data_IF_801491321690
#
_entry.id   IF_801491321690
#
_cell.length_a   1.000
_cell.length_b   1.000
_cell.length_c   1.000
_cell.angle_alpha   90.00
_cell.angle_beta   90.00
_cell.angle_gamma   90.00
#
_symmetry.space_group_name_H-M   'P 1'
#
loop_
_entity.id
_entity.type
_entity.pdbx_description
1 polymer ?
#
# COMPACT_ATOMS: atom_id res chain seq x y z
N UNK A 1 3.12 26.64 18.39
CA UNK A 1 3.78 27.08 17.39
C UNK A 1 5.32 27.45 18.52
N UNK A 2 6.41 26.52 17.58
CA UNK A 2 7.78 26.17 18.40
C UNK A 2 8.71 26.78 17.20
N UNK A 3 9.58 27.78 18.30
CA UNK A 3 10.51 28.28 17.42
C UNK A 3 12.06 28.45 18.05
N UNK A 4 12.89 27.63 17.39
CA UNK A 4 14.02 27.61 17.60
C UNK A 4 14.83 28.15 16.87
N UNK A 5 15.92 28.98 17.70
CA UNK A 5 17.19 29.89 16.91
C UNK A 5 18.39 28.61 16.56
N UNK A 6 19.06 28.98 15.56
CA UNK A 6 20.25 28.25 15.16
C UNK A 6 21.25 29.18 14.25
N UNK A 7 22.51 29.09 14.61
CA UNK A 7 23.31 30.09 13.89
C UNK A 7 22.60 31.82 13.40
N UNK A 8 22.28 32.12 12.44
CA UNK A 8 21.53 33.60 11.93
C UNK A 8 20.43 33.35 12.01
N UNK A 9 19.97 31.53 11.88
CA UNK A 9 18.74 31.41 11.24
C UNK A 9 17.26 31.16 12.52
N UNK A 10 16.32 31.44 11.82
CA UNK A 10 14.96 30.48 12.82
C UNK A 10 14.30 29.31 12.28
N UNK A 11 14.32 28.53 13.02
CA UNK A 11 13.24 27.44 12.59
C UNK A 11 11.75 27.70 13.41
N UNK A 12 11.11 27.69 12.76
CA UNK A 12 9.56 27.80 13.04
C UNK A 12 8.57 26.69 12.86
N UNK A 13 8.46 25.67 13.82
CA UNK A 13 7.41 24.58 13.52
C UNK A 13 5.99 24.64 14.13
N UNK A 14 5.13 24.95 12.70
CA UNK A 14 3.78 24.59 13.01
C UNK A 14 3.02 22.89 12.84
N UNK A 15 1.95 23.11 13.20
CA UNK A 15 0.74 22.02 13.27
C UNK A 15 -0.17 22.35 12.19
N UNK A 16 -0.77 21.89 11.36
CA UNK A 16 -2.17 22.08 10.53
C UNK A 16 -3.60 22.57 11.84
N UNK A 17 -3.11 21.72 12.84
CA UNK A 17 -4.02 21.97 13.74
C UNK A 17 -4.46 23.77 14.30
N UNK A 18 -3.86 24.09 14.12
CA UNK A 18 -3.59 25.65 14.95
C UNK A 18 -3.43 26.78 13.53
N UNK A 19 -4.68 27.25 13.46
CA UNK A 19 -5.21 27.45 12.58
C UNK A 19 -4.77 29.31 12.52
N UNK A 20 -4.99 29.84 13.81
CA UNK A 20 -4.23 31.44 14.56
C UNK A 20 -2.93 31.78 13.58
N UNK A 21 -1.88 30.37 14.54
CA UNK A 21 -0.85 30.67 14.43
C UNK A 21 -0.50 30.20 12.62
N UNK A 22 -1.18 29.71 12.21
CA UNK A 22 -0.92 29.29 10.86
C UNK A 22 -1.66 30.75 9.93
N UNK A 23 -2.82 31.25 10.14
CA UNK A 23 -2.83 32.85 9.81
C UNK A 23 -1.97 33.94 9.74
N UNK A 24 -1.45 33.71 11.18
CA UNK A 24 -0.51 34.76 11.37
C UNK A 24 0.95 34.68 10.60
N UNK A 25 1.50 33.37 10.53
CA UNK A 25 2.62 32.72 9.59
C UNK A 25 2.49 33.15 8.22
N UNK A 26 1.30 33.16 7.54
CA UNK A 26 0.87 33.52 6.05
C UNK A 26 0.96 34.64 6.11
N UNK A 27 0.23 35.52 6.51
CA UNK A 27 0.20 37.12 6.68
C UNK A 27 1.78 37.87 6.86
N UNK A 28 2.82 37.50 8.10
CA UNK A 28 3.76 37.95 8.64
C UNK A 28 4.77 37.25 6.90
N UNK A 29 4.88 36.36 6.84
CA UNK A 29 5.91 35.94 5.82
C UNK A 29 5.13 36.03 4.47
N UNK A 30 3.96 36.68 3.72
CA UNK A 30 3.69 36.83 2.49
C UNK A 30 3.40 35.67 1.47
N UNK A 31 2.85 35.01 2.54
CA UNK A 31 2.56 33.47 1.95
C UNK A 31 1.22 33.12 1.10
N UNK A 32 1.13 32.91 -0.16
CA UNK A 32 0.17 32.90 -1.24
C UNK A 32 -0.79 31.44 -0.69
N UNK A 33 -1.93 32.13 -1.13
CA UNK A 33 -3.21 31.35 -0.90
C UNK A 33 -2.98 30.02 -0.96
N UNK A 34 -2.43 29.94 -2.52
CA UNK A 34 -2.09 28.43 -3.41
C UNK A 34 -1.42 27.51 -2.31
N UNK A 35 -0.14 28.22 -1.65
CA UNK A 35 0.73 27.61 -1.10
C UNK A 35 -0.05 27.19 0.27
N UNK A 36 -1.12 27.92 0.70
CA UNK A 36 -1.51 27.77 1.64
C UNK A 36 -2.97 26.35 1.83
N UNK A 37 -3.26 26.53 0.38
CA UNK A 37 -4.02 25.65 -0.03
C UNK A 37 -3.17 24.01 0.05
N UNK A 38 -2.46 24.20 -0.66
CA UNK A 38 -1.53 22.86 -0.63
C UNK A 38 -1.10 22.26 0.52
N UNK A 39 -0.61 22.88 1.41
CA UNK A 39 -0.21 23.19 2.94
C UNK A 39 -1.73 22.11 3.50
N UNK A 40 -2.66 22.28 3.15
CA UNK A 40 -3.50 22.27 4.02
C UNK A 40 -4.16 20.59 3.81
N UNK A 41 -3.65 20.22 2.20
CA UNK A 41 -4.60 19.13 1.91
C UNK A 41 -3.76 17.91 2.50
N UNK A 42 -4.36 17.10 2.48
CA UNK A 42 -3.74 15.53 3.22
C UNK A 42 -3.22 14.96 1.90
N UNK A 43 -3.72 14.95 1.04
CA UNK A 43 -3.38 14.24 -0.31
C UNK A 43 -2.87 15.22 -1.69
N UNK A 44 -1.52 16.15 -0.71
CA UNK A 44 -1.31 16.91 -1.37
C UNK A 44 0.13 16.37 -1.81
N UNK A 45 0.40 16.57 -3.65
CA UNK A 45 1.34 15.91 -3.97
C UNK A 45 2.80 16.76 -3.62
N UNK A 46 3.99 15.45 -3.65
CA UNK A 46 5.55 15.98 -3.78
C UNK A 46 5.42 17.09 -4.39
N UNK A 47 5.68 18.33 -4.28
CA UNK A 47 6.06 19.35 -5.12
C UNK A 47 7.19 20.73 -4.53
N UNK A 48 7.45 20.87 -5.53
CA UNK A 48 8.64 22.20 -5.51
C UNK A 48 8.08 23.46 -6.63
N UNK A 49 7.94 24.83 -5.11
CA UNK A 49 8.01 26.33 -5.81
C UNK A 49 8.87 27.13 -5.45
N UNK A 50 9.67 27.74 -6.60
CA UNK A 50 10.53 28.69 -5.86
C UNK A 50 10.28 30.61 -6.87
N UNK A 51 9.97 30.96 -5.94
CA UNK A 51 9.64 32.29 -6.19
C UNK A 51 10.53 33.41 -6.22
N UNK A 52 11.62 33.47 -7.20
CA UNK A 52 12.83 34.26 -7.65
C UNK A 52 12.46 35.52 -6.87
N UNK A 53 11.11 36.07 -7.19
CA UNK A 53 11.28 37.57 -6.67
C UNK A 53 11.30 38.06 -4.81
N UNK A 54 10.46 36.85 -4.54
CA UNK A 54 10.27 37.00 -3.07
C UNK A 54 11.41 36.13 -2.11
N UNK A 55 12.36 35.31 -2.82
CA UNK A 55 12.99 34.39 -2.81
C UNK A 55 12.08 33.39 -1.25
N UNK A 56 11.10 32.98 -2.00
CA UNK A 56 10.61 31.91 -1.63
C UNK A 56 10.63 31.01 -2.01
N UNK A 57 11.33 29.25 -1.18
CA UNK A 57 11.29 28.58 -1.30
C UNK A 57 10.04 27.65 -0.78
N UNK A 58 9.67 27.02 -1.72
CA UNK A 58 7.93 25.91 -0.70
C UNK A 58 8.30 24.38 -1.61
N UNK A 59 8.56 23.50 0.09
CA UNK A 59 8.64 22.45 -1.02
C UNK A 59 7.92 21.18 0.42
N UNK A 60 6.89 20.62 -0.60
CA UNK A 60 6.27 19.82 0.05
C UNK A 60 6.37 17.97 0.06
N UNK A 61 7.07 17.47 1.02
CA UNK A 61 7.49 16.17 0.52
C UNK A 61 6.56 15.36 1.83
N UNK A 62 6.57 13.73 0.71
CA UNK A 62 5.94 12.65 1.56
C UNK A 62 6.56 12.03 2.59
N UNK A 63 5.95 12.07 3.97
CA UNK A 63 6.53 11.63 5.17
C UNK A 63 5.83 9.86 5.22
N UNK A 64 5.82 9.27 5.57
CA UNK A 64 5.87 7.82 6.19
C UNK A 64 4.63 8.16 7.56
N UNK A 65 3.09 7.52 7.84
CA UNK A 65 2.84 7.46 9.03
C UNK A 65 3.28 7.07 9.79
N UNK A 66 3.23 7.52 11.23
CA UNK A 66 3.75 6.46 11.85
C UNK A 66 2.86 5.90 12.52
N UNK A 67 1.66 5.37 12.65
CA UNK A 67 0.66 4.58 12.68
C UNK A 67 0.02 4.12 11.46
N UNK A 68 -0.90 3.14 11.49
CA UNK A 68 -1.76 2.37 10.47
C UNK A 68 -3.58 3.06 10.39
N UNK A 69 -3.87 3.59 9.20
CA UNK A 69 -4.71 3.82 9.10
C UNK A 69 -5.78 2.29 7.91
N UNK A 70 -7.09 1.83 8.64
CA UNK A 70 -7.86 0.89 8.18
C UNK A 70 -6.76 0.07 7.55
N UNK A 71 -5.97 -0.52 8.76
CA UNK A 71 -4.78 -1.59 8.52
C UNK A 71 -3.53 -1.65 7.45
N UNK A 72 -3.05 -0.54 7.32
CA UNK A 72 -2.66 -0.47 6.15
C UNK A 72 -1.50 0.88 5.94
N UNK A 73 -0.32 1.02 6.50
CA UNK A 73 0.58 1.86 6.43
C UNK A 73 0.54 2.94 5.41
N UNK A 74 0.01 4.33 5.42
CA UNK A 74 -0.04 5.98 4.43
C UNK A 74 1.17 6.57 4.75
N UNK A 75 1.26 7.86 3.60
CA UNK A 75 1.62 8.52 3.66
C UNK A 75 1.44 9.89 3.98
N UNK A 76 1.44 10.97 4.73
CA UNK A 76 1.11 12.17 4.74
C UNK A 76 1.94 13.31 3.70
N UNK A 77 1.72 14.56 3.55
CA UNK A 77 2.92 15.33 3.10
C UNK A 77 2.92 16.31 4.31
N UNK A 78 4.57 16.61 4.38
CA UNK A 78 4.95 17.46 5.00
C UNK A 78 5.35 19.16 4.55
N UNK A 79 4.86 20.25 5.06
CA UNK A 79 5.40 21.22 4.13
C UNK A 79 6.74 21.77 4.60
N UNK A 80 7.85 22.36 3.66
CA UNK A 80 8.79 23.18 4.36
C UNK A 80 9.07 24.15 3.16
N UNK A 81 8.96 25.19 4.20
CA UNK A 81 8.91 26.65 3.41
C UNK A 81 10.74 27.60 4.16
N UNK A 82 11.22 28.16 3.22
CA UNK A 82 12.58 28.90 3.27
C UNK A 82 12.18 30.19 2.73
N UNK A 83 12.37 31.22 3.58
CA UNK A 83 12.31 32.62 3.18
C UNK A 83 13.16 33.76 4.13
N UNK A 84 14.15 33.99 3.69
CA UNK A 84 15.08 34.63 3.88
C UNK A 84 15.69 33.60 4.96
N UNK A 85 16.14 34.37 6.09
CA UNK A 85 16.99 33.68 7.48
C UNK A 85 16.08 32.88 7.76
N UNK A 86 14.88 32.45 7.66
CA UNK A 86 13.33 31.31 8.05
C UNK A 86 13.06 30.31 7.59
N UNK A 87 13.36 29.05 8.59
CA UNK A 87 12.96 27.65 8.15
C UNK A 87 11.60 27.64 8.49
N UNK A 88 10.33 27.54 8.15
CA UNK A 88 9.04 27.15 8.41
C UNK A 88 9.24 25.48 7.99
N UNK A 89 8.28 24.85 9.21
CA UNK A 89 8.17 23.54 9.09
C UNK A 89 6.39 22.92 9.26
N UNK A 90 6.05 22.63 8.60
CA UNK A 90 4.38 22.48 8.90
C UNK A 90 4.06 21.47 8.60
N UNK A 91 3.53 20.45 9.65
CA UNK A 91 3.09 19.51 9.69
C UNK A 91 1.72 18.77 10.59
N UNK A 92 1.43 17.79 9.98
CA UNK A 92 -0.25 17.27 10.57
C UNK A 92 0.32 15.81 11.65
N UNK A 93 -0.99 15.72 11.88
CA UNK A 93 -0.63 14.94 13.03
C UNK A 93 0.14 13.45 12.86
N UNK A 94 -0.08 13.19 11.90
CA UNK A 94 0.29 11.59 11.24
C UNK A 94 1.81 11.68 11.43
N UNK A 95 2.35 12.90 10.90
CA UNK A 95 3.89 13.02 10.99
C UNK A 95 4.80 13.93 11.20
N UNK A 96 3.83 14.79 12.46
CA UNK A 96 4.41 15.31 13.71
C UNK A 96 5.43 15.02 14.41
N UNK A 97 5.80 13.65 14.34
CA UNK A 97 6.97 12.59 14.67
C UNK A 97 8.31 12.94 14.49
N UNK A 98 8.84 13.39 13.00
CA UNK A 98 9.78 13.97 12.34
C UNK A 98 10.48 15.17 13.07
N UNK A 99 9.53 16.22 13.71
CA UNK A 99 9.86 17.33 14.38
C UNK A 99 11.11 16.75 15.42
N UNK A 100 10.69 15.95 16.18
CA UNK A 100 11.73 15.61 17.38
C UNK A 100 12.96 14.96 16.58
N UNK A 101 12.81 14.37 15.69
CA UNK A 101 14.81 14.03 14.61
C UNK A 101 15.07 15.56 14.58
N UNK A 102 14.46 16.47 14.14
CA UNK A 102 14.67 17.95 13.50
C UNK A 102 15.11 18.68 14.76
N UNK A 103 14.73 18.52 15.78
CA UNK A 103 15.36 19.37 17.24
C UNK A 103 16.73 18.44 17.60
N UNK A 104 16.55 17.48 17.40
CA UNK A 104 18.16 16.45 17.97
C UNK A 104 18.70 16.85 17.13
N UNK A 105 18.41 17.09 15.59
CA UNK A 105 19.63 17.69 14.62
C UNK A 105 20.32 19.10 15.16
N UNK A 106 19.37 19.93 15.25
CA UNK A 106 19.67 21.47 15.61
C UNK A 106 20.38 20.82 16.83
N UNK A 107 20.27 20.33 17.97
CA UNK A 107 21.19 20.41 19.13
C UNK A 107 22.63 20.09 18.89
N UNK A 108 22.92 19.28 18.28
CA UNK A 108 24.04 18.66 17.79
C UNK A 108 25.10 19.75 16.78
N UNK A 109 24.07 20.34 15.57
CA UNK A 109 24.70 20.87 14.65
C UNK A 109 24.27 22.25 14.76
N UNK A 110 24.31 22.88 15.86
CA UNK A 110 23.67 24.95 15.93
C UNK A 110 23.97 25.39 15.23
N UNK A 111 25.36 25.43 13.94
CA UNK A 111 25.75 25.99 13.16
C UNK A 111 25.65 25.87 11.53
N UNK A 112 24.69 24.61 11.43
CA UNK A 112 23.96 24.22 10.07
C UNK A 112 23.70 25.79 9.44
N UNK A 113 23.61 25.76 8.15
CA UNK A 113 23.14 25.95 7.56
C UNK A 113 21.17 26.11 6.84
N UNK A 114 20.08 26.57 6.99
CA UNK A 114 19.06 26.13 6.02
C UNK A 114 19.46 25.12 5.72
N UNK A 115 19.62 25.05 4.27
CA UNK A 115 19.79 23.95 3.65
C UNK A 115 20.56 22.94 4.18
N UNK A 116 22.10 22.88 4.62
CA UNK A 116 21.80 22.21 5.92
C UNK A 116 21.11 21.48 6.59
N UNK A 117 20.50 21.60 7.17
CA UNK A 117 19.46 21.44 8.24
C UNK A 117 18.03 20.98 7.26
N UNK A 118 17.75 21.53 6.04
CA UNK A 118 16.49 21.01 5.31
C UNK A 118 17.16 19.34 4.42
N UNK A 119 18.01 19.55 3.99
CA UNK A 119 18.62 18.09 3.43
C UNK A 119 18.85 17.37 4.34
N UNK A 120 19.23 17.32 5.33
CA UNK A 120 19.42 16.33 6.46
C UNK A 120 17.78 16.06 7.03
N UNK A 121 17.13 16.86 7.11
CA UNK A 121 15.44 16.61 7.28
C UNK A 121 15.13 15.68 6.53
N UNK A 122 15.17 15.92 5.13
CA UNK A 122 14.56 15.36 3.73
C UNK A 122 15.29 13.91 3.79
N UNK A 123 16.60 13.41 4.66
CA UNK A 123 17.36 12.10 4.28
C UNK A 123 16.82 11.27 5.32
N UNK A 124 16.46 12.38 6.48
CA UNK A 124 15.96 11.43 7.96
C UNK A 124 14.36 11.01 7.40
N UNK A 125 13.88 11.52 6.84
CA UNK A 125 12.22 11.47 6.54
C UNK A 125 12.56 10.31 5.50
N UNK A 126 13.32 10.44 4.63
CA UNK A 126 13.61 9.09 3.50
C UNK A 126 14.34 7.69 3.94
N UNK A 127 15.12 8.06 5.33
CA UNK A 127 15.73 7.16 5.83
C UNK A 127 14.37 6.03 6.23
N UNK A 128 13.80 7.18 6.74
CA UNK A 128 12.38 6.46 7.21
C UNK A 128 11.40 5.73 6.97
N UNK A 129 11.49 5.57 5.56
CA UNK A 129 10.82 4.56 4.95
C UNK A 129 11.27 3.33 5.13
N UNK A 130 12.50 2.97 5.24
CA UNK A 130 12.86 1.27 5.41
C UNK A 130 12.19 0.81 6.38
N UNK A 131 12.06 0.85 7.68
CA UNK A 131 11.46 0.63 8.88
C UNK A 131 10.45 -0.19 8.97
N UNK A 132 9.49 0.38 7.77
CA UNK A 132 8.00 0.06 7.38
C UNK A 132 8.37 -0.64 6.11
N UNK A 133 9.37 -0.52 5.32
CA UNK A 133 9.22 -1.51 4.07
C UNK A 133 9.67 -3.00 4.64
N UNK A 134 10.41 -2.92 5.35
CA UNK A 134 10.70 -4.07 6.14
C UNK A 134 9.90 -5.06 7.23
N UNK A 135 8.82 -4.12 8.40
CA UNK A 135 7.85 -4.71 8.53
C UNK A 135 6.70 -5.31 7.59
N UNK A 136 5.97 -4.57 6.27
CA UNK A 136 5.70 -4.92 5.59
C UNK A 136 6.11 -6.38 4.64
N UNK A 137 7.23 -6.10 3.95
CA UNK A 137 7.77 -7.64 3.78
C UNK A 137 7.75 -8.74 5.34
N UNK A 138 8.04 -8.24 5.79
CA UNK A 138 8.26 -9.43 7.44
C UNK A 138 6.54 -9.86 7.42
N UNK A 139 5.56 -8.97 8.12
CA UNK A 139 3.84 -9.51 7.31
C UNK A 139 3.98 -10.07 5.98
N UNK A 140 4.11 -9.92 5.18
CA UNK A 140 4.38 -10.39 3.91
C UNK A 140 4.88 -11.90 3.95
N UNK A 141 5.77 -12.37 4.20
CA UNK A 141 6.50 -13.36 4.62
C UNK A 141 5.61 -14.18 5.49
N UNK A 142 5.07 -13.68 6.71
CA UNK A 142 3.95 -14.45 7.52
C UNK A 142 2.73 -14.90 6.89
N UNK A 143 2.28 -14.06 6.09
CA UNK A 143 0.87 -14.06 5.31
C UNK A 143 0.82 -14.99 4.25
N UNK A 144 2.28 -14.93 3.69
CA UNK A 144 2.11 -16.01 2.51
C UNK A 144 2.26 -17.25 3.15
N UNK A 145 3.03 -17.89 4.27
CA UNK A 145 3.08 -19.05 4.89
C UNK A 145 1.75 -19.56 5.22
N UNK A 146 1.23 -18.45 6.40
CA UNK A 146 -0.77 -19.00 6.58
C UNK A 146 -1.19 -19.05 5.30
N UNK A 147 -1.37 -18.42 4.03
CA UNK A 147 -2.08 -18.78 3.04
C UNK A 147 -1.83 -20.12 2.50
N UNK A 148 -0.72 -20.64 2.46
CA UNK A 148 0.29 -22.13 1.73
C UNK A 148 -0.45 -23.29 3.05
N UNK A 149 -0.90 -23.03 4.13
CA UNK A 149 -1.17 -23.70 5.16
C UNK A 149 -2.71 -23.98 4.48
N UNK A 150 -3.64 -22.75 4.63
CA UNK A 150 -4.54 -22.65 4.56
C UNK A 150 -5.33 -20.92 4.07
N UNK A 151 -5.48 -21.28 3.00
CA UNK A 151 -6.66 -19.91 2.20
C UNK A 151 -7.21 -19.46 3.21
N UNK A 152 -7.62 -18.48 3.50
CA UNK A 152 -8.64 -18.25 4.35
C UNK A 152 -8.92 -16.41 4.31
N UNK A 153 -10.19 -16.02 3.89
CA UNK A 153 -10.32 -14.63 4.11
C UNK A 153 -9.94 -13.82 4.46
N UNK A 154 -9.36 -14.27 5.95
CA UNK A 154 -8.22 -13.56 6.67
C UNK A 154 -7.22 -12.97 6.18
N UNK A 155 -6.49 -14.27 6.03
CA UNK A 155 -5.37 -14.00 5.29
C UNK A 155 -5.59 -13.42 3.98
N UNK A 156 -6.42 -13.23 3.43
CA UNK A 156 -6.31 -12.89 1.76
C UNK A 156 -6.63 -11.20 2.03
N UNK A 157 -7.23 -11.11 3.13
CA UNK A 157 -7.62 -9.49 3.57
C UNK A 157 -6.17 -8.65 3.94
N UNK A 158 -5.24 -9.05 4.88
CA UNK A 158 -4.20 -9.11 5.20
C UNK A 158 -3.27 -8.96 3.82
N UNK A 159 -3.34 -9.49 3.06
CA UNK A 159 -2.49 -9.58 2.11
C UNK A 159 -3.16 -8.04 0.99
N UNK A 160 -4.31 -7.94 0.92
CA UNK A 160 -4.92 -6.45 0.34
C UNK A 160 -4.29 -5.32 1.00
N UNK A 161 -4.20 -5.51 2.38
CA UNK A 161 -3.85 -4.59 3.32
C UNK A 161 -2.49 -3.82 2.95
N UNK A 162 -1.91 -5.13 2.89
CA UNK A 162 -0.22 -4.84 2.66
C UNK A 162 0.14 -4.58 1.19
N UNK A 163 -0.97 -4.72 -0.25
CA UNK A 163 -0.71 -4.26 -0.89
C UNK A 163 -1.41 -2.69 -1.53
N UNK A 164 -1.92 -2.36 -0.55
CA UNK A 164 -2.86 -0.92 -0.73
C UNK A 164 -1.61 -0.31 0.28
N UNK A 165 -0.67 -0.39 1.65
CA UNK A 165 0.01 0.02 2.01
C UNK A 165 1.30 0.34 1.23
N UNK A 166 2.14 -0.53 0.60
CA UNK A 166 2.92 -0.56 -0.69
C UNK A 166 2.89 -0.11 -1.50
N UNK A 167 1.10 0.22 -2.05
CA UNK A 167 1.07 1.49 -3.35
C UNK A 167 1.23 2.75 -2.79
N UNK A 168 0.76 3.03 -1.61
CA UNK A 168 0.82 4.51 -0.97
C UNK A 168 2.67 4.75 -0.65
N UNK A 169 3.27 4.02 -0.84
CA UNK A 169 4.98 3.91 -0.39
C UNK A 169 5.57 4.19 -1.83
N UNK A 170 4.90 3.25 -3.00
CA UNK A 170 5.45 3.45 -3.88
C UNK A 170 5.22 4.86 -4.52
N UNK A 171 3.53 5.31 -4.84
CA UNK A 171 3.68 7.00 -5.15
C UNK A 171 4.42 7.70 -4.24
N UNK A 172 4.21 7.78 -3.00
CA UNK A 172 4.89 8.86 -2.32
C UNK A 172 6.69 8.83 -2.69
N UNK A 173 7.31 7.62 -2.26
CA UNK A 173 8.49 7.63 -2.50
C UNK A 173 9.09 8.43 -4.09
N UNK A 174 8.27 7.71 -5.14
CA UNK A 174 8.34 8.57 -6.71
C UNK A 174 8.39 10.11 -6.84
N UNK A 175 7.24 10.45 -6.00
CA UNK A 175 6.86 11.42 -6.27
C UNK A 175 8.49 12.52 -5.34
N UNK A 176 8.94 12.19 -3.90
CA UNK A 176 10.13 13.15 -3.66
C UNK A 176 11.51 12.39 -4.33
N UNK A 177 11.54 11.69 -5.23
CA UNK A 177 12.45 11.62 -5.81
C UNK A 177 12.57 12.59 -6.90
N UNK A 178 11.38 12.48 -7.87
CA UNK A 178 11.23 13.30 -9.02
C UNK A 178 11.20 15.00 -8.24
N UNK A 179 10.87 15.21 -6.89
CA UNK A 179 11.17 16.39 -6.59
C UNK A 179 12.35 16.88 -6.26
N UNK A 180 13.00 15.84 -5.57
CA UNK A 180 15.16 15.95 -5.31
C UNK A 180 15.30 16.48 -6.83
N UNK A 181 15.23 15.48 -7.68
CA UNK A 181 15.58 15.31 -9.11
C UNK A 181 15.24 17.52 -9.51
N UNK A 182 14.42 17.39 -9.56
CA UNK A 182 14.11 18.77 -9.77
C UNK A 182 15.15 19.89 -8.64
N UNK A 183 15.38 19.99 -7.62
CA UNK A 183 16.12 20.85 -6.58
C UNK A 183 17.53 20.64 -7.26
N UNK A 184 18.13 19.16 -8.03
CA UNK A 184 19.23 19.27 -8.26
C UNK A 184 19.14 20.07 -10.01
N UNK A 185 18.50 20.35 -11.02
CA UNK A 185 18.24 20.94 -12.06
C UNK A 185 17.78 22.33 -11.84
N UNK A 186 17.46 22.77 -10.55
CA UNK A 186 16.76 24.18 -10.76
C UNK A 186 17.94 25.04 -10.25
N UNK A 187 17.21 26.40 -10.77
CA UNK A 187 18.72 27.74 -10.78
C UNK A 187 18.74 28.29 -9.59
N UNK A 188 18.15 27.44 -8.13
CA UNK A 188 18.71 27.85 -7.50
C UNK A 188 19.65 27.74 -6.08
N UNK A 189 20.08 25.82 -7.15
CA UNK A 189 21.01 25.28 -6.82
C UNK A 189 22.41 26.32 -6.65
N UNK A 190 22.75 26.88 -7.72
CA UNK A 190 23.89 27.81 -7.87
C UNK A 190 24.15 28.61 -6.31
N UNK A 191 22.97 28.57 -5.51
CA UNK A 191 22.77 29.05 -3.93
C UNK A 191 23.89 28.13 -3.09
N UNK A 192 23.61 26.80 -3.06
CA UNK A 192 24.35 25.88 -2.31
C UNK A 192 25.98 25.91 -2.08
N UNK A 193 26.39 25.60 -1.25
CA UNK A 193 27.85 25.29 -0.84
C UNK A 193 28.40 23.56 -1.57
N UNK A 194 29.31 23.64 -1.83
CA UNK A 194 29.85 21.77 -2.15
C UNK A 194 29.33 21.28 -0.94
N UNK A 195 28.91 21.08 -0.28
CA UNK A 195 28.43 20.26 1.33
C UNK A 195 26.71 20.19 0.92
N UNK A 196 26.71 21.34 0.91
CA UNK A 196 24.94 20.77 0.73
C UNK A 196 24.79 20.66 -0.95
N UNK A 197 25.77 20.58 -1.65
CA UNK A 197 25.33 19.89 -2.73
C UNK A 197 25.34 18.41 -2.89
N UNK A 198 26.45 17.71 -2.04
CA UNK A 198 27.01 16.77 -1.39
C UNK A 198 25.49 15.67 -0.66
N UNK A 199 24.74 16.60 -0.27
CA UNK A 199 24.01 16.24 0.87
C UNK A 199 22.88 16.36 0.05
N UNK A 200 22.31 16.53 -0.43
CA UNK A 200 21.62 16.71 -1.36
C UNK A 200 21.73 15.60 -2.92
N UNK A 201 22.58 15.24 -2.92
CA UNK A 201 23.34 13.93 -4.01
C UNK A 201 22.99 13.19 -3.02
N UNK A 202 23.25 12.52 -1.45
CA UNK A 202 23.36 11.70 -0.68
C UNK A 202 21.80 11.62 -0.21
N UNK A 203 20.71 12.53 -0.44
CA UNK A 203 19.04 12.08 -0.07
C UNK A 203 18.82 11.53 -1.29
N UNK A 204 19.22 11.93 -2.48
CA UNK A 204 18.63 11.55 -3.90
C UNK A 204 18.86 9.92 -4.11
N UNK A 205 19.85 9.50 -3.81
CA UNK A 205 20.50 8.27 -3.89
C UNK A 205 19.63 7.82 -2.74
N UNK A 206 19.65 7.76 -2.01
CA UNK A 206 18.78 6.93 -0.66
C UNK A 206 17.23 6.86 -1.20
N UNK A 207 16.65 8.65 -1.88
CA UNK A 207 15.26 8.20 -2.34
C UNK A 207 15.16 7.12 -3.17
N UNK A 208 15.89 7.07 -3.66
CA UNK A 208 16.05 6.08 -5.59
C UNK A 208 16.05 4.25 -4.88
N UNK A 209 16.63 4.31 -3.82
CA UNK A 209 16.91 3.38 -2.98
C UNK A 209 15.41 2.47 -2.50
N UNK A 210 14.71 3.47 -1.70
CA UNK A 210 13.41 3.33 -1.54
C UNK A 210 12.56 3.19 -2.77
N UNK A 211 12.81 3.76 -3.41
CA UNK A 211 11.81 3.56 -4.69
C UNK A 211 11.83 2.14 -5.31
N UNK A 212 13.38 1.68 -5.39
CA UNK A 212 13.44 0.57 -5.90
C UNK A 212 12.77 -0.79 -4.72
N UNK A 213 13.02 -0.48 -3.53
CA UNK A 213 12.74 -1.30 -2.75
C UNK A 213 11.20 -1.62 -2.24
N UNK A 214 10.62 -0.09 -2.91
CA UNK A 214 8.76 0.17 -2.93
C UNK A 214 8.32 -0.75 -3.81
N UNK A 215 9.14 -0.51 -4.96
CA UNK A 215 8.74 -1.32 -6.48
C UNK A 215 8.91 -2.52 -6.31
N UNK A 216 10.33 -3.52 -5.91
CA UNK A 216 10.44 -4.83 -5.49
C UNK A 216 9.18 -5.09 -4.53
N UNK A 217 9.10 -4.83 -3.56
CA UNK A 217 7.80 -5.41 -2.88
C UNK A 217 6.46 -5.06 -3.43
N UNK A 218 5.77 -4.17 -4.05
CA UNK A 218 4.83 -4.32 -4.76
C UNK A 218 4.58 -5.67 -5.82
N UNK A 219 5.44 -5.92 -6.46
CA UNK A 219 5.60 -6.40 -7.45
C UNK A 219 5.44 -8.10 -6.97
N UNK A 220 6.24 -8.15 -5.75
CA UNK A 220 6.12 -9.38 -4.96
C UNK A 220 4.56 -9.81 -4.57
N UNK A 221 4.09 -8.60 -3.94
CA UNK A 221 2.96 -9.13 -3.43
C UNK A 221 2.02 -9.00 -4.83
N UNK A 222 1.78 -8.09 -5.48
CA UNK A 222 1.25 -8.34 -6.59
C UNK A 222 1.19 -10.30 -7.38
N UNK A 223 2.05 -10.45 -7.39
CA UNK A 223 2.04 -11.72 -7.51
C UNK A 223 1.83 -12.84 -6.90
N UNK A 224 1.85 -12.45 -5.98
CA UNK A 224 1.68 -13.49 -4.62
C UNK A 224 0.09 -13.19 -4.87
N UNK A 225 -0.94 -12.00 -4.94
CA UNK A 225 -2.01 -12.04 -4.75
C UNK A 225 -2.73 -12.39 -6.01
N UNK A 226 -2.61 -12.59 -7.28
CA UNK A 226 -2.53 -13.32 -8.63
C UNK A 226 -2.39 -14.92 -8.30
N UNK A 227 -1.26 -15.05 -7.41
CA UNK A 227 -1.24 -17.06 -7.32
C UNK A 227 -2.30 -17.51 -6.34
N UNK A 228 -3.07 -16.51 -5.19
CA UNK A 228 -3.66 -17.15 -4.17
C UNK A 228 -5.35 -17.02 -4.89
N UNK A 229 -5.41 -15.87 -5.94
CA UNK A 229 -6.54 -15.79 -6.68
C UNK A 229 -6.54 -16.58 -7.87
N UNK A 230 -5.73 -17.45 -7.98
CA UNK A 230 -5.27 -18.65 -9.06
C UNK A 230 -6.36 -19.87 -8.18
N UNK A 231 -5.22 -20.10 -7.63
CA UNK A 231 -5.71 -21.52 -6.24
C UNK A 231 -6.64 -21.11 -6.09
N UNK A 232 -7.81 -20.05 -5.47
CA UNK A 232 -9.04 -19.48 -5.16
C UNK A 232 -9.87 -20.55 -6.51
N UNK A 233 -10.47 -19.78 -7.67
CA UNK A 233 -10.34 -20.46 -8.55
C UNK A 233 -10.17 -22.03 -9.17
N UNK A 234 -9.10 -22.48 -9.17
CA UNK A 234 -8.82 -23.55 -9.36
C UNK A 234 -9.50 -24.18 -8.02
N UNK A 235 -9.77 -24.22 -6.84
CA UNK A 235 -10.26 -24.92 -5.63
C UNK A 235 -11.99 -24.73 -5.85
N UNK A 236 -12.64 -23.72 -6.40
CA UNK A 236 -13.50 -23.97 -6.80
C UNK A 236 -14.19 -24.91 -7.99
N UNK A 237 -13.37 -24.53 -9.14
CA UNK A 237 -13.54 -25.50 -9.80
C UNK A 237 -13.41 -26.51 -9.74
N UNK A 238 -12.79 -27.55 -8.56
CA UNK A 238 -12.62 -28.70 -8.28
C UNK A 238 -14.24 -29.20 -7.33
N UNK A 239 -14.82 -28.29 -6.92
CA UNK A 239 -15.78 -28.00 -6.16
C UNK A 239 -17.08 -28.37 -7.29
N UNK A 240 -16.89 -27.80 -7.92
CA UNK A 240 -17.59 -27.40 -9.16
C UNK A 240 -17.74 -29.45 -9.73
N UNK A 241 -16.72 -29.39 -10.20
CA UNK A 241 -16.80 -30.85 -10.54
C UNK A 241 -17.18 -32.07 -10.07
N UNK A 242 -17.11 -32.11 -8.35
CA UNK A 242 -16.98 -32.92 -7.68
C UNK A 242 -19.12 -32.72 -7.06
N UNK A 243 -19.26 -31.21 -7.31
CA UNK A 243 -20.93 -31.48 -7.36
C UNK A 243 -21.89 -31.60 -8.38
N UNK A 244 -20.81 -31.25 -9.38
CA UNK A 244 -21.15 -31.88 -10.95
C UNK A 244 -21.47 -33.71 -11.03
N UNK A 245 -20.15 -34.35 -11.19
CA UNK A 245 -20.37 -36.04 -10.67
C UNK A 245 -20.94 -35.79 -9.70
N UNK A 246 -21.35 -35.51 -8.46
CA UNK A 246 -22.47 -36.31 -7.32
C UNK A 246 -24.02 -36.29 -8.03
N UNK A 247 -24.22 -34.88 -8.71
CA UNK A 247 -25.42 -34.88 -9.23
C UNK A 247 -25.54 -35.80 -10.37
N UNK A 248 -24.95 -35.49 -11.49
CA UNK A 248 -25.37 -36.76 -12.35
C UNK A 248 -25.32 -38.20 -11.85
N UNK A 249 -24.42 -38.53 -11.43
CA UNK A 249 -24.57 -39.90 -10.44
C UNK A 249 -25.71 -40.04 -9.75
N UNK A 250 -26.61 -39.37 -9.42
CA UNK A 250 -27.79 -39.40 -8.39
C UNK A 250 -29.20 -39.51 -9.39
N UNK A 251 -28.89 -38.93 -10.66
CA UNK A 251 -29.78 -38.85 -11.99
C UNK A 251 -30.17 -40.01 -12.01
N UNK A 252 -29.09 -41.11 -12.19
CA UNK A 252 -29.82 -42.58 -12.60
C UNK A 252 -30.72 -43.46 -11.43
N UNK A 253 -30.17 -43.19 -10.28
CA UNK A 253 -31.36 -44.14 -9.38
C UNK A 253 -32.78 -43.45 -9.60
N UNK A 254 -32.67 -41.92 -9.75
CA UNK A 254 -33.77 -40.58 -9.72
C UNK A 254 -34.58 -41.29 -10.92
N UNK A 255 -33.97 -41.78 -11.89
CA UNK A 255 -34.61 -41.76 -13.31
C UNK A 255 -35.41 -42.81 -13.08
N UNK A 256 -34.86 -44.28 -12.38
CA UNK A 256 -35.09 -45.55 -12.69
C UNK A 256 -36.33 -45.61 -11.61
N UNK A 257 -36.16 -44.91 -10.63
CA UNK A 257 -36.90 -45.05 -9.35
C UNK A 257 -38.24 -44.27 -9.57
N UNK A 258 -37.98 -43.21 -10.37
CA UNK A 258 -39.35 -42.49 -11.01
C UNK A 258 -40.01 -43.19 -12.25
N UNK A 259 -39.06 -43.95 -13.15
CA UNK A 259 -39.79 -44.85 -14.23
C UNK A 259 -40.24 -46.19 -13.85
N UNK A 260 -39.94 -46.68 -12.48
CA UNK A 260 -40.94 -47.68 -11.82
C UNK A 260 -41.77 -47.38 -10.80
N UNK A 261 -42.16 -46.12 -10.61
CA UNK A 261 -43.08 -45.36 -9.65
C UNK A 261 -43.95 -45.06 -10.10
N UNK A 262 -43.63 -44.99 -11.64
CA UNK A 262 -45.36 -45.09 -12.47
C UNK A 262 -46.70 -45.55 -12.67
N UNK A 263 -47.96 -45.20 -12.66
CA UNK A 263 -49.25 -46.10 -12.22
C UNK A 263 -49.15 -46.23 -13.68
N UNK A 264 -48.41 -47.01 -14.69
CA UNK A 264 -48.83 -47.28 -15.65
C UNK A 264 -49.01 -48.96 -15.40
N UNK A 265 -49.02 -50.07 -16.64
CA UNK A 265 -48.46 -51.05 -16.85
C UNK A 265 -46.93 -51.31 -16.97
N UNK A 266 -45.97 -51.52 -16.16
CA UNK A 266 -44.78 -51.64 -16.46
C UNK A 266 -44.00 -53.26 -16.44
N UNK A 267 -43.14 -52.94 -17.51
CA UNK A 267 -42.00 -54.82 -17.08
C UNK A 267 -42.12 -55.13 -15.84
N UNK A 268 -42.31 -55.98 -15.56
CA UNK A 268 -41.66 -56.51 -14.27
C UNK A 268 -43.22 -56.23 -12.82
N UNK A 269 -43.83 -56.05 -13.31
CA UNK A 269 -44.91 -55.48 -12.23
C UNK A 269 -45.63 -57.07 -11.67
N UNK A 270 -45.84 -57.58 -12.49
CA UNK A 270 -46.84 -58.96 -12.08
C UNK A 270 -45.25 -59.99 -11.80
N UNK A 271 -44.03 -59.48 -11.08
CA UNK A 271 -43.09 -60.67 -10.74
C UNK A 271 -42.40 -59.84 -9.16
N UNK A 272 -42.78 -60.71 -7.93
CA UNK A 272 -42.33 -59.98 -6.82
C UNK A 272 -41.26 -59.78 -6.25
N UNK A 273 -40.35 -59.89 -7.45
CA UNK A 273 -38.27 -60.14 -7.35
C UNK A 273 -38.14 -58.64 -7.81
N UNK A 274 -39.13 -57.98 -8.65
CA UNK A 274 -39.21 -56.66 -9.84
C UNK A 274 -38.45 -55.92 -8.88
N UNK A 275 -38.73 -55.68 -7.98
CA UNK A 275 -37.61 -54.46 -7.26
C UNK A 275 -36.09 -55.18 -7.16
N UNK A 276 -36.04 -56.11 -6.62
CA UNK A 276 -34.43 -56.17 -7.14
C UNK A 276 -33.72 -55.78 -7.98
N UNK A 277 -34.57 -56.51 -9.25
CA UNK A 277 -33.93 -56.50 -10.53
C UNK A 277 -33.58 -55.01 -10.66
N UNK A 278 -34.65 -53.70 -10.74
CA UNK A 278 -34.39 -52.56 -10.40
C UNK A 278 -33.36 -52.08 -9.96
N UNK A 279 -32.84 -52.15 -8.91
CA UNK A 279 -31.75 -52.00 -8.08
C UNK A 279 -30.75 -52.56 -8.26
N UNK A 280 -30.36 -53.56 -8.44
CA UNK A 280 -29.22 -54.22 -9.38
C UNK A 280 -28.80 -52.90 -11.09
N UNK A 281 -29.90 -53.51 -11.73
CA UNK A 281 -29.73 -52.37 -12.67
C UNK A 281 -28.97 -50.61 -12.15
N UNK A 282 -29.98 -50.24 -11.61
CA UNK A 282 -29.67 -49.54 -10.86
C UNK A 282 -28.15 -49.07 -11.02
N UNK A 283 -27.84 -50.17 -10.36
CA UNK A 283 -26.13 -50.21 -9.77
C UNK A 283 -25.16 -50.53 -10.37
N UNK A 284 -25.82 -51.55 -11.36
CA UNK A 284 -24.78 -51.81 -13.11
C UNK A 284 -24.67 -49.92 -13.38
N UNK A 285 -25.99 -49.38 -13.68
CA UNK A 285 -25.37 -48.18 -14.79
C UNK A 285 -24.31 -47.17 -13.63
N UNK A 286 -25.30 -46.91 -12.16
CA UNK A 286 -24.34 -46.10 -11.95
C UNK A 286 -23.02 -46.37 -11.81
N UNK A 287 -22.43 -47.25 -11.52
CA UNK A 287 -20.92 -48.00 -11.69
C UNK A 287 -20.81 -47.77 -12.70
N UNK A 288 -21.09 -48.29 -14.54
CA UNK A 288 -20.60 -47.95 -15.56
C UNK A 288 -20.87 -46.39 -15.79
N UNK A 289 -21.56 -45.07 -15.29
CA UNK A 289 -21.20 -44.15 -15.65
C UNK A 289 -20.52 -43.55 -15.01
N UNK A 290 -20.08 -43.84 -13.76
CA UNK A 290 -18.92 -43.76 -12.87
C UNK A 290 -17.58 -43.81 -13.26
N UNK A 291 -17.31 -45.27 -13.71
CA UNK A 291 -16.09 -45.30 -14.54
C UNK A 291 -15.75 -44.43 -15.52
N UNK A 292 -17.15 -44.03 -16.54
CA UNK A 292 -16.99 -43.08 -18.11
C UNK A 292 -16.55 -41.62 -17.30
N UNK A 293 -17.16 -41.44 -16.31
CA UNK A 293 -16.87 -40.14 -16.10
C UNK A 293 -15.55 -39.65 -15.25
N UNK A 294 -15.17 -41.20 -14.43
CA UNK A 294 -13.58 -40.44 -13.90
C UNK A 294 -12.64 -41.01 -15.38
N UNK A 295 -12.71 -41.72 -16.39
CA UNK A 295 -11.94 -41.62 -17.35
C UNK A 295 -12.57 -40.23 -18.36
N UNK A 296 -13.09 -39.53 -18.27
CA UNK A 296 -13.32 -38.08 -18.89
C UNK A 296 -12.77 -36.87 -18.04
N UNK A 297 -12.53 -37.00 -16.97
CA UNK A 297 -12.05 -35.90 -15.91
C UNK A 297 -10.49 -36.45 -15.91
N UNK A 298 -9.71 -37.30 -15.94
CA UNK A 298 -8.23 -37.13 -16.19
C UNK A 298 -7.65 -36.76 -16.89
#
# INVERSE_FOLDING_TARGET
>A
MRNIKFKENVWIHLNTNDNEELEKIYSDYDINLEVINYTLDVNERARLEYDKHSDLLVLIYNVPNKSKTDNHYETTPITFIVKNNTFITITKEQNEYITLEMEKYLEQNEDSSIFEFLFNTLFVITDKFFPYIEEMNTQRKNVNTKLREKTSKKNLLLLSDLETGIVFFVSASKQNVLLLEQITTHSFRNKFTESEKEELEDVLIEAKQVVEMTQISSEILRQLSGTYNNVLNNNLNDTMRVLTVLSVLLTIPTIITGFFGMNMPLPLEHNTSGWIITIVISIFLWFGLSFILRKLMK
#
